data_IF_159033671970
#
_entry.id   IF_159033671970
#
_cell.length_a   1.000
_cell.length_b   1.000
_cell.length_c   1.000
_cell.angle_alpha   90.00
_cell.angle_beta   90.00
_cell.angle_gamma   90.00
#
_symmetry.space_group_name_H-M   'P 1'
#
loop_
_entity.id
_entity.type
_entity.pdbx_description
1 polymer ?
#
# COMPACT_ATOMS: atom_id res chain seq x y z
N UNK A 1 24.62 -7.95 -31.38
CA UNK A 1 25.72 -8.27 -30.95
C UNK A 1 25.31 -8.60 -29.88
N UNK A 2 26.06 -9.64 -29.46
CA UNK A 2 25.53 -9.70 -27.71
C UNK A 2 26.44 -8.31 -26.48
N UNK A 3 24.96 -8.26 -25.96
CA UNK A 3 25.52 -7.07 -24.98
C UNK A 3 26.22 -6.95 -23.95
N UNK A 4 25.87 -8.42 -23.38
CA UNK A 4 26.80 -9.04 -22.34
C UNK A 4 26.79 -10.29 -22.27
N UNK A 5 27.64 -10.87 -21.30
CA UNK A 5 27.93 -12.50 -21.04
C UNK A 5 28.05 -12.66 -19.65
N UNK A 6 28.27 -14.07 -19.23
CA UNK A 6 28.50 -14.58 -18.34
C UNK A 6 29.92 -14.61 -18.29
N UNK A 7 30.81 -14.13 -16.62
CA UNK A 7 32.38 -13.89 -16.55
C UNK A 7 32.57 -15.69 -16.13
N UNK A 8 33.48 -15.57 -16.13
CA UNK A 8 34.25 -17.48 -15.34
C UNK A 8 33.81 -17.43 -13.80
N UNK A 9 34.16 -15.66 -13.44
CA UNK A 9 33.71 -16.02 -11.95
C UNK A 9 31.89 -16.41 -11.56
N UNK A 10 32.50 -17.33 -10.69
CA UNK A 10 31.91 -18.09 -10.12
C UNK A 10 31.51 -18.07 -8.64
N UNK A 11 30.36 -18.19 -8.36
CA UNK A 11 29.50 -17.76 -6.34
C UNK A 11 28.49 -18.80 -6.68
N UNK A 12 28.69 -19.33 -5.12
CA UNK A 12 27.89 -20.20 -4.57
C UNK A 12 26.91 -19.25 -3.56
N UNK A 13 25.26 -19.13 -4.17
CA UNK A 13 24.41 -18.03 -3.32
C UNK A 13 24.05 -18.71 -2.28
N UNK A 14 23.75 -18.40 -0.75
CA UNK A 14 22.75 -19.02 -0.26
C UNK A 14 21.63 -18.96 0.30
N UNK A 15 20.65 -19.07 0.39
CA UNK A 15 19.10 -18.73 0.72
C UNK A 15 18.51 -19.26 1.56
N UNK A 16 17.04 -19.53 2.01
CA UNK A 16 16.73 -19.86 2.84
C UNK A 16 15.04 -19.22 2.76
N UNK A 17 14.26 -20.66 2.10
CA UNK A 17 12.93 -20.61 1.89
C UNK A 17 12.15 -21.63 2.63
N UNK A 18 10.75 -20.96 2.90
CA UNK A 18 10.27 -22.02 3.88
C UNK A 18 10.73 -23.10 5.22
N UNK A 19 11.80 -21.98 5.44
CA UNK A 19 12.72 -22.73 6.81
C UNK A 19 14.22 -23.94 6.06
N UNK A 20 13.56 -24.02 4.91
CA UNK A 20 14.78 -24.77 4.25
C UNK A 20 15.55 -24.42 3.47
N UNK A 21 17.31 -24.40 3.95
CA UNK A 21 18.32 -23.83 3.15
C UNK A 21 18.31 -24.56 1.80
N UNK A 22 18.86 -23.18 1.19
CA UNK A 22 19.44 -24.15 -0.27
C UNK A 22 20.17 -23.19 -1.11
N UNK A 23 20.88 -23.89 -1.95
CA UNK A 23 21.99 -22.76 -2.66
C UNK A 23 21.70 -22.93 -4.14
N UNK A 24 22.29 -21.54 -4.71
CA UNK A 24 22.27 -21.91 -6.42
C UNK A 24 23.67 -21.22 -6.94
N UNK A 25 24.40 -21.84 -8.16
CA UNK A 25 25.31 -21.16 -8.65
C UNK A 25 25.71 -20.28 -9.13
N UNK A 26 25.69 -19.15 -9.04
CA UNK A 26 25.45 -17.77 -9.74
C UNK A 26 27.41 -17.34 -10.68
N UNK A 27 27.05 -16.69 -11.62
CA UNK A 27 28.06 -16.16 -12.39
C UNK A 27 27.80 -14.72 -12.59
N UNK A 28 28.62 -14.06 -12.37
CA UNK A 28 28.99 -12.23 -12.52
C UNK A 28 28.67 -11.92 -14.12
N UNK A 29 28.13 -11.12 -14.55
CA UNK A 29 28.13 -10.67 -15.42
C UNK A 29 28.90 -9.49 -16.34
N UNK A 30 29.02 -9.44 -17.29
CA UNK A 30 30.62 -8.34 -18.00
C UNK A 30 29.67 -8.05 -19.04
N UNK A 31 30.10 -6.63 -19.30
CA UNK A 31 29.21 -5.75 -20.94
C UNK A 31 30.42 -5.76 -22.05
N UNK A 32 29.88 -6.53 -22.87
CA UNK A 32 31.04 -6.70 -24.23
C UNK A 32 30.72 -5.43 -24.67
N UNK A 33 30.05 -4.45 -24.98
CA UNK A 33 29.31 -3.34 -25.78
C UNK A 33 29.55 -2.01 -24.67
N UNK A 34 29.91 -0.91 -25.03
CA UNK A 34 29.26 0.02 -24.34
C UNK A 34 27.83 0.25 -24.74
N UNK A 35 26.75 0.69 -23.98
CA UNK A 35 25.78 0.81 -24.18
C UNK A 35 24.75 1.70 -22.92
N UNK A 36 24.20 2.88 -23.08
CA UNK A 36 23.87 3.57 -21.87
C UNK A 36 24.71 4.17 -21.34
N UNK A 37 24.65 4.28 -20.00
CA UNK A 37 25.69 4.64 -18.79
C UNK A 37 27.38 3.80 -18.53
N UNK A 38 27.20 2.40 -19.28
CA UNK A 38 27.69 1.24 -19.14
C UNK A 38 28.81 1.03 -19.74
N UNK A 39 30.22 0.68 -19.47
CA UNK A 39 31.14 0.62 -20.56
C UNK A 39 31.79 -0.96 -21.19
N UNK A 40 32.05 -1.40 -21.51
CA UNK A 40 32.82 -2.17 -22.35
C UNK A 40 33.73 -2.68 -21.22
N UNK A 41 33.43 -4.29 -20.63
CA UNK A 41 34.15 -4.72 -19.54
C UNK A 41 34.01 -4.54 -18.19
N UNK A 42 32.59 -3.55 -18.30
CA UNK A 42 32.13 -3.31 -16.53
C UNK A 42 31.75 -4.50 -16.40
N UNK A 43 31.85 -4.99 -15.11
CA UNK A 43 31.38 -6.02 -13.87
C UNK A 43 30.02 -5.54 -13.57
N UNK A 44 29.11 -6.50 -13.44
CA UNK A 44 28.04 -5.98 -12.78
C UNK A 44 27.55 -7.44 -11.48
N UNK A 45 26.16 -7.28 -11.50
CA UNK A 45 25.73 -8.76 -10.54
C UNK A 45 25.61 -9.70 -11.02
N UNK A 46 25.31 -10.60 -10.02
CA UNK A 46 25.49 -11.96 -10.75
C UNK A 46 24.19 -12.72 -10.84
N UNK A 47 23.91 -14.05 -12.08
CA UNK A 47 23.20 -14.80 -12.35
C UNK A 47 23.19 -15.92 -12.40
N UNK A 48 22.24 -16.92 -12.12
CA UNK A 48 21.86 -18.31 -12.23
C UNK A 48 22.29 -18.88 -14.28
N UNK A 49 20.99 -17.49 -14.66
CA UNK A 49 21.30 -18.04 -16.65
C UNK A 49 21.64 -16.89 -17.12
N UNK A 50 22.40 -16.97 -18.34
CA UNK A 50 22.35 -15.61 -19.10
C UNK A 50 21.02 -15.30 -19.44
N UNK A 51 19.67 -15.93 -19.87
CA UNK A 51 18.46 -15.62 -20.10
C UNK A 51 17.89 -14.78 -19.04
N UNK A 52 18.43 -14.61 -17.94
CA UNK A 52 17.80 -13.51 -16.79
C UNK A 52 17.92 -12.04 -16.73
N UNK A 53 19.08 -11.80 -17.91
CA UNK A 53 19.10 -10.09 -18.01
C UNK A 53 19.18 -10.52 -19.43
N UNK A 54 17.96 -9.51 -20.14
CA UNK A 54 17.66 -9.11 -21.64
C UNK A 54 19.34 -8.57 -22.44
N UNK A 55 19.50 -9.51 -23.24
CA UNK A 55 20.36 -8.56 -24.34
C UNK A 55 19.76 -7.82 -25.16
N UNK A 56 18.91 -7.45 -25.34
CA UNK A 56 18.23 -6.08 -25.58
C UNK A 56 17.52 -5.14 -24.84
N UNK A 57 17.72 -4.01 -25.15
CA UNK A 57 17.33 -2.79 -24.66
C UNK A 57 18.32 -2.04 -23.57
N UNK A 58 18.60 -1.38 -22.60
CA UNK A 58 19.68 -0.98 -21.57
C UNK A 58 19.48 -1.07 -20.12
N UNK A 59 19.06 -2.51 -19.89
CA UNK A 59 18.76 -3.07 -18.73
C UNK A 59 20.42 -3.31 -18.16
N UNK A 60 20.52 -3.23 -16.89
CA UNK A 60 21.57 -3.94 -16.86
C UNK A 60 21.60 -3.63 -14.59
N UNK A 61 22.13 -4.45 -14.17
CA UNK A 61 22.44 -4.75 -12.27
C UNK A 61 23.79 -4.01 -12.18
N UNK A 62 23.38 -2.75 -11.65
CA UNK A 62 24.81 -2.16 -11.65
C UNK A 62 25.84 -2.29 -10.05
N UNK A 63 25.13 -3.11 -9.02
CA UNK A 63 25.77 -3.16 -7.80
C UNK A 63 26.26 -4.65 -7.89
N UNK A 64 27.78 -4.95 -7.21
CA UNK A 64 28.00 -6.50 -7.42
C UNK A 64 27.64 -7.58 -6.35
N UNK A 65 26.68 -6.85 -5.36
CA UNK A 65 26.26 -8.15 -4.54
C UNK A 65 24.90 -8.46 -5.05
N UNK A 66 24.51 -7.68 -6.03
CA UNK A 66 22.77 -8.34 -6.64
C UNK A 66 22.70 -9.61 -7.29
N UNK A 67 21.42 -10.04 -7.12
CA UNK A 67 21.87 -11.16 -7.26
C UNK A 67 19.98 -11.78 -8.30
N UNK A 68 20.15 -12.25 -9.55
CA UNK A 68 18.83 -12.72 -10.07
C UNK A 68 18.96 -14.03 -10.60
N UNK A 69 17.82 -14.88 -9.95
CA UNK A 69 18.10 -16.37 -10.24
C UNK A 69 16.81 -17.09 -9.97
N UNK A 70 16.28 -17.97 -10.21
CA UNK A 70 15.03 -19.06 -9.86
C UNK A 70 14.19 -18.41 -11.04
N UNK A 71 14.15 -18.32 -12.23
CA UNK A 71 13.88 -18.07 -13.51
C UNK A 71 13.31 -16.70 -13.26
N UNK A 72 13.95 -15.71 -12.61
CA UNK A 72 13.74 -14.19 -12.61
C UNK A 72 14.16 -13.53 -13.56
N UNK A 73 13.88 -12.81 -13.77
CA UNK A 73 14.14 -12.00 -15.18
C UNK A 73 13.87 -10.38 -14.90
N UNK A 74 15.35 -9.61 -16.02
CA UNK A 74 15.19 -8.30 -15.86
C UNK A 74 15.40 -8.03 -17.50
N UNK A 75 14.89 -7.11 -17.89
CA UNK A 75 14.38 -7.09 -19.42
C UNK A 75 14.43 -5.51 -19.84
N UNK A 76 14.34 -5.10 -21.32
CA UNK A 76 14.27 -3.59 -21.69
C UNK A 76 15.78 -2.68 -21.36
N UNK A 77 14.83 -1.31 -19.86
CA UNK A 77 15.64 -0.85 -20.07
C UNK A 77 15.80 -0.84 -18.37
N UNK A 78 15.45 -1.49 -17.73
CA UNK A 78 15.40 -1.72 -15.88
C UNK A 78 16.61 -1.94 -15.43
N UNK A 79 16.79 -1.04 -14.06
CA UNK A 79 17.66 -0.57 -13.88
C UNK A 79 17.77 -0.93 -12.61
N UNK A 80 18.79 -1.79 -11.97
CA UNK A 80 18.95 -2.25 -10.29
C UNK A 80 20.14 -2.17 -10.05
N UNK A 81 20.00 -0.78 -8.81
CA UNK A 81 20.95 -0.18 -8.08
C UNK A 81 21.01 -0.63 -6.89
N UNK A 82 22.17 -0.31 -5.69
CA UNK A 82 21.99 -1.15 -4.68
C UNK A 82 21.97 -2.50 -4.64
N UNK A 83 21.90 -2.87 -3.38
CA UNK A 83 22.03 -4.72 -3.19
C UNK A 83 20.37 -4.76 -3.76
N UNK A 84 20.23 -5.61 -4.88
CA UNK A 84 18.58 -6.48 -5.24
C UNK A 84 19.10 -7.96 -5.02
N UNK A 85 18.17 -8.09 -4.52
CA UNK A 85 17.85 -9.52 -4.86
C UNK A 85 16.47 -10.18 -5.38
N UNK A 86 16.36 -10.78 -6.48
CA UNK A 86 15.34 -11.03 -7.47
C UNK A 86 15.03 -12.39 -8.28
N UNK A 87 13.71 -12.38 -7.71
CA UNK A 87 14.07 -14.36 -7.71
C UNK A 87 12.50 -14.97 -7.93
N UNK A 88 12.73 -16.49 -7.86
CA UNK A 88 11.48 -17.25 -8.33
C UNK A 88 10.12 -16.56 -8.69
N UNK A 89 10.90 -16.00 -10.08
CA UNK A 89 9.80 -15.76 -11.26
C UNK A 89 9.68 -14.51 -11.38
N UNK A 90 10.11 -14.00 -10.31
CA UNK A 90 9.78 -12.38 -10.90
C UNK A 90 10.10 -11.94 -11.76
N UNK A 91 10.02 -10.66 -12.65
CA UNK A 91 10.01 -9.76 -13.80
C UNK A 91 9.94 -8.26 -14.07
N UNK A 92 11.22 -7.83 -14.22
CA UNK A 92 11.33 -6.50 -13.70
C UNK A 92 11.60 -5.76 -15.50
N UNK A 93 10.91 -5.13 -15.71
CA UNK A 93 10.73 -4.38 -17.53
C UNK A 93 10.67 -3.15 -17.52
N UNK A 94 10.48 -2.68 -18.88
CA UNK A 94 10.36 -1.54 -19.33
C UNK A 94 11.55 -0.50 -18.71
N UNK A 95 11.24 0.55 -18.24
CA UNK A 95 11.90 1.78 -17.52
C UNK A 95 12.04 1.38 -15.86
N UNK A 96 11.43 0.63 -15.37
CA UNK A 96 11.68 0.53 -13.63
C UNK A 96 12.79 0.50 -12.97
N UNK A 97 12.98 1.22 -11.77
CA UNK A 97 14.36 1.68 -11.26
C UNK A 97 13.93 1.08 -9.92
N UNK A 98 14.55 0.21 -9.68
CA UNK A 98 14.63 -0.66 -8.43
C UNK A 98 16.10 -0.52 -7.66
N UNK A 99 16.08 0.22 -6.22
CA UNK A 99 17.18 0.54 -5.41
C UNK A 99 17.34 -0.45 -4.00
N UNK A 100 18.42 -1.56 -3.81
CA UNK A 100 18.49 -2.20 -2.58
C UNK A 100 17.02 -2.86 -2.20
N UNK A 101 16.58 -3.84 -3.41
CA UNK A 101 15.28 -4.43 -3.31
C UNK A 101 15.24 -5.40 -3.24
N UNK A 102 14.22 -6.05 -2.96
CA UNK A 102 13.99 -7.47 -2.47
C UNK A 102 12.76 -7.95 -3.62
N UNK A 103 12.93 -8.86 -4.47
CA UNK A 103 11.66 -8.61 -5.38
C UNK A 103 11.25 -10.43 -5.63
N UNK A 104 10.41 -11.28 -5.21
CA UNK A 104 10.34 -12.80 -5.64
C UNK A 104 8.84 -13.02 -5.88
N UNK A 105 8.67 -14.42 -6.34
CA UNK A 105 7.30 -15.09 -5.90
C UNK A 105 6.42 -14.92 -7.58
N UNK A 106 7.08 -14.38 -8.44
CA UNK A 106 6.00 -13.56 -9.57
C UNK A 106 5.58 -12.78 -9.37
N UNK A 107 6.16 -11.71 -8.60
CA UNK A 107 6.31 -10.24 -8.64
C UNK A 107 6.02 -9.78 -10.07
N UNK A 108 5.41 -8.73 -10.52
CA UNK A 108 5.75 -7.89 -12.04
C UNK A 108 6.00 -6.47 -12.04
N UNK A 109 7.14 -6.22 -12.30
CA UNK A 109 7.62 -4.55 -12.17
C UNK A 109 7.93 -3.77 -13.80
N UNK A 110 6.97 -3.02 -13.82
CA UNK A 110 6.88 -2.72 -15.29
C UNK A 110 7.00 -1.18 -15.68
N UNK A 111 6.98 -0.64 -16.62
CA UNK A 111 7.07 0.80 -16.89
C UNK A 111 7.77 1.84 -16.03
N UNK A 112 7.21 2.97 -15.83
CA UNK A 112 8.52 3.81 -15.11
C UNK A 112 8.26 3.76 -13.48
N UNK A 113 8.60 2.84 -13.06
CA UNK A 113 8.02 2.62 -11.22
C UNK A 113 9.59 2.71 -10.95
N UNK A 114 9.35 3.18 -9.93
CA UNK A 114 10.38 3.34 -8.61
C UNK A 114 10.74 2.92 -7.74
N UNK A 115 10.90 1.66 -6.94
CA UNK A 115 10.93 1.04 -5.58
C UNK A 115 12.05 1.39 -4.83
N UNK A 116 12.53 1.81 -4.11
CA UNK A 116 13.29 1.66 -2.89
C UNK A 116 13.49 0.73 -1.79
N UNK A 117 14.50 0.54 -1.32
CA UNK A 117 14.73 -0.21 0.27
C UNK A 117 13.67 -1.05 0.79
N UNK A 118 12.96 -1.78 0.00
CA UNK A 118 11.95 -2.43 0.18
C UNK A 118 11.49 -3.91 -0.36
N UNK A 119 10.36 -4.28 0.23
CA UNK A 119 10.61 -6.07 -0.32
C UNK A 119 9.04 -6.15 -0.78
N UNK A 120 8.93 -6.37 -1.46
CA UNK A 120 7.67 -7.34 -2.80
C UNK A 120 7.63 -8.81 -2.63
N UNK A 121 7.09 -9.65 -2.62
CA UNK A 121 6.96 -10.82 -2.28
C UNK A 121 5.47 -10.96 -2.97
N UNK A 122 5.26 -12.27 -3.88
CA UNK A 122 4.19 -12.63 -4.23
C UNK A 122 3.36 -12.55 -5.90
N UNK A 123 2.09 -12.80 -6.27
CA UNK A 123 1.99 -12.36 -7.75
C UNK A 123 1.44 -11.14 -7.51
N UNK A 124 1.76 -9.80 -7.41
CA UNK A 124 1.49 -9.03 -7.47
C UNK A 124 1.65 -8.16 -8.88
N UNK A 125 1.13 -7.03 -9.41
CA UNK A 125 2.00 -5.91 -10.35
C UNK A 125 1.38 -4.64 -10.08
N UNK A 126 3.26 -4.32 -10.05
CA UNK A 126 2.97 -2.53 -9.84
C UNK A 126 3.56 -2.11 -11.11
N UNK A 127 3.19 -1.16 -11.77
CA UNK A 127 3.03 -0.55 -12.70
C UNK A 127 2.88 1.22 -13.03
N UNK A 128 2.66 1.39 -14.18
CA UNK A 128 2.98 3.12 -14.58
C UNK A 128 3.73 3.62 -14.01
N UNK A 129 3.67 4.64 -13.31
CA UNK A 129 4.32 5.78 -12.51
C UNK A 129 4.51 5.32 -11.24
N UNK A 130 3.87 4.48 -10.35
CA UNK A 130 3.65 3.94 -9.29
C UNK A 130 5.38 4.22 -8.15
N UNK A 131 5.07 4.70 -7.10
CA UNK A 131 6.52 4.56 -6.23
C UNK A 131 6.62 3.57 -5.27
N UNK A 132 7.24 2.90 -4.87
CA UNK A 132 7.50 2.57 -3.58
C UNK A 132 8.61 2.62 -2.93
N UNK A 133 8.70 4.21 -2.25
CA UNK A 133 9.58 4.72 -1.51
C UNK A 133 10.15 3.65 0.34
N UNK A 134 10.89 3.62 0.78
CA UNK A 134 11.66 2.88 2.05
C UNK A 134 10.68 2.23 3.01
N UNK A 135 10.90 1.49 2.95
CA UNK A 135 10.51 0.18 4.32
C UNK A 135 8.96 0.00 4.10
N UNK A 136 8.91 -0.54 3.09
CA UNK A 136 7.22 -1.14 2.44
C UNK A 136 7.70 -2.49 2.41
N UNK A 137 6.24 -3.35 2.72
CA UNK A 137 6.22 -4.59 2.82
C UNK A 137 4.85 -4.72 1.65
N UNK A 138 5.42 -5.57 1.00
CA UNK A 138 4.45 -5.91 -0.41
C UNK A 138 4.06 -7.33 -0.26
N UNK A 139 3.10 -8.16 0.19
CA UNK A 139 2.84 -9.28 0.02
C UNK A 139 1.75 -9.81 -0.35
N UNK A 140 1.53 -10.21 -2.24
CA UNK A 140 0.59 -10.23 -2.78
C UNK A 140 0.27 -12.09 -1.84
N UNK A 141 -0.52 -12.38 -0.99
CA UNK A 141 -1.01 -13.60 -1.00
C UNK A 141 -2.81 -14.03 -1.45
N UNK A 142 -2.64 -15.21 -1.53
CA UNK A 142 -4.89 -15.44 -1.98
C UNK A 142 -5.29 -14.87 -0.65
N UNK A 143 -6.28 -14.34 -0.88
CA UNK A 143 -6.99 -14.20 -0.03
C UNK A 143 -8.11 -14.78 0.29
N UNK A 144 -8.81 -15.32 1.79
CA UNK A 144 -9.72 -16.19 1.86
C UNK A 144 -11.04 -16.63 1.06
N UNK A 145 -10.86 -15.67 -0.02
CA UNK A 145 -12.38 -15.82 -0.88
C UNK A 145 -11.47 -16.62 -2.46
N UNK A 146 -12.42 -17.26 -3.35
CA UNK A 146 -12.44 -18.35 -4.25
C UNK A 146 -12.17 -17.02 -5.72
N UNK A 147 -11.93 -16.15 -5.64
CA UNK A 147 -11.59 -15.14 -6.50
C UNK A 147 -10.09 -14.64 -6.90
N UNK A 148 -10.04 -15.79 -7.93
CA UNK A 148 -8.83 -15.81 -8.12
C UNK A 148 -7.99 -15.05 -9.21
N UNK A 149 -9.18 -13.98 -9.41
CA UNK A 149 -8.79 -12.70 -10.97
C UNK A 149 -8.49 -11.80 -9.96
N UNK A 150 -8.25 -11.64 -8.81
CA UNK A 150 -7.83 -10.11 -7.94
C UNK A 150 -6.55 -10.53 -7.67
N UNK A 151 -5.77 -10.04 -8.43
CA UNK A 151 -4.11 -9.53 -7.81
C UNK A 151 -3.78 -8.11 -7.46
N UNK A 152 -2.90 -8.24 -6.11
CA UNK A 152 -2.73 -7.13 -5.53
C UNK A 152 -1.79 -6.10 -6.51
N UNK A 153 -2.96 -5.07 -6.34
CA UNK A 153 -1.90 -4.14 -7.70
C UNK A 153 -1.25 -2.69 -7.19
N UNK A 154 -0.42 -1.45 -7.44
CA UNK A 154 0.24 -0.61 -6.97
C UNK A 154 0.43 0.01 -8.37
N UNK A 155 -0.55 0.97 -9.02
CA UNK A 155 -0.43 1.77 -10.33
C UNK A 155 -0.41 3.20 -10.81
N UNK A 156 -0.87 3.87 -11.75
CA UNK A 156 -0.25 5.18 -11.64
C UNK A 156 0.42 6.06 -11.20
N UNK A 157 0.33 6.62 -10.64
CA UNK A 157 0.95 7.71 -9.41
C UNK A 157 0.68 7.32 -8.27
N UNK A 158 0.29 6.09 -7.84
CA UNK A 158 0.28 5.94 -6.43
C UNK A 158 1.89 5.75 -5.79
N UNK A 159 1.83 6.44 -4.32
CA UNK A 159 3.02 6.75 -3.50
C UNK A 159 2.93 6.07 -2.61
N UNK A 160 3.76 5.10 -1.86
CA UNK A 160 3.17 4.25 -0.69
C UNK A 160 5.08 4.01 0.20
N UNK A 161 5.09 4.95 1.36
CA UNK A 161 5.87 4.97 1.86
C UNK A 161 5.83 4.19 3.41
N UNK A 162 6.85 3.32 4.29
CA UNK A 162 6.99 3.26 5.26
C UNK A 162 5.70 1.77 5.73
N UNK A 163 5.26 1.38 4.69
CA UNK A 163 3.97 1.01 4.95
C UNK A 163 4.16 -0.71 4.63
N UNK A 164 2.58 -1.51 5.05
CA UNK A 164 2.28 -2.89 4.76
C UNK A 164 1.43 -2.95 3.90
N UNK A 165 1.27 -3.20 2.58
CA UNK A 165 0.27 -3.63 1.73
C UNK A 165 0.10 -5.55 1.36
N UNK A 166 -1.00 -6.06 1.51
CA UNK A 166 -0.90 -7.26 1.65
C UNK A 166 -2.27 -8.06 0.74
N UNK A 167 -1.91 -9.04 0.45
CA UNK A 167 -3.37 -10.29 0.03
C UNK A 167 -3.73 -9.03 -1.43
N UNK A 168 -4.95 -8.42 -2.04
CA UNK A 168 -5.43 -8.75 -2.77
C UNK A 168 -5.69 -7.05 -3.03
N UNK A 169 -5.10 -5.82 -2.35
CA UNK A 169 -5.24 -4.96 -1.86
C UNK A 169 -4.76 -3.77 -3.03
N UNK A 170 -5.73 -2.79 -3.40
CA UNK A 170 -5.31 -2.22 -5.09
C UNK A 170 -4.84 -0.05 -4.24
N UNK A 171 -4.16 -0.21 -4.57
CA UNK A 171 -3.68 1.48 -4.37
C UNK A 171 -3.33 1.97 -6.20
N UNK A 172 -4.35 3.14 -6.21
CA UNK A 172 -3.84 3.76 -7.64
C UNK A 172 -4.71 5.32 -7.40
N UNK A 173 -4.20 5.92 -8.86
CA UNK A 173 -4.97 7.54 -9.02
C UNK A 173 -3.53 8.13 -8.52
N UNK A 174 -3.54 9.32 -7.74
CA UNK A 174 -2.76 9.71 -6.96
C UNK A 174 -2.47 9.51 -5.83
N UNK A 175 -2.61 8.81 -5.51
CA UNK A 175 -2.65 8.16 -4.14
C UNK A 175 -1.66 7.81 -3.40
N UNK A 176 -1.98 8.47 -2.18
CA UNK A 176 -0.57 8.58 -0.88
C UNK A 176 -0.71 8.06 0.31
N UNK A 177 0.20 6.77 0.90
CA UNK A 177 0.10 5.87 1.63
C UNK A 177 1.11 5.95 2.78
N UNK A 178 1.14 6.63 3.46
CA UNK A 178 2.30 6.56 4.54
C UNK A 178 1.80 6.04 5.92
N UNK A 179 2.95 4.97 6.24
CA UNK A 179 2.58 4.48 7.97
C UNK A 179 1.26 3.71 7.69
N UNK A 180 0.72 2.69 6.92
CA UNK A 180 -0.17 2.40 6.94
C UNK A 180 0.12 0.74 6.55
N UNK A 181 -1.12 -0.02 7.13
CA UNK A 181 -1.34 -1.33 6.91
C UNK A 181 -2.73 -1.76 5.74
N UNK A 182 -2.64 -1.79 4.60
CA UNK A 182 -3.94 -2.03 3.75
C UNK A 182 -3.86 -3.84 3.21
N UNK A 183 -4.59 -4.38 3.87
CA UNK A 183 -4.88 -5.57 3.58
C UNK A 183 -6.22 -6.31 3.11
N UNK A 184 -6.63 -7.35 2.48
CA UNK A 184 -7.51 -7.84 1.93
C UNK A 184 -7.52 -7.67 0.35
N UNK A 185 -9.09 -6.65 0.28
CA UNK A 185 -9.65 -5.84 -1.22
C UNK A 185 -10.05 -4.38 -0.71
N UNK A 186 -9.05 -4.20 0.26
CA UNK A 186 -9.07 -2.61 0.48
C UNK A 186 -8.70 -2.01 -0.56
N UNK A 187 -9.04 -0.94 -1.09
CA UNK A 187 -8.80 0.33 -2.06
C UNK A 187 -8.94 1.43 -1.73
N UNK A 188 -7.39 1.72 -2.26
CA UNK A 188 -7.19 3.59 -1.82
C UNK A 188 -6.70 4.10 -2.96
N UNK A 189 -7.75 5.02 -3.49
CA UNK A 189 -7.48 5.68 -4.78
C UNK A 189 -7.52 7.21 -4.96
N UNK A 190 -7.46 7.68 -6.35
CA UNK A 190 -7.86 9.05 -7.06
C UNK A 190 -6.88 9.63 -6.22
N UNK A 191 -6.85 10.73 -5.20
CA UNK A 191 -6.04 11.93 -4.38
C UNK A 191 -6.08 11.61 -2.89
N UNK A 192 -6.60 10.41 -2.45
CA UNK A 192 -6.55 9.53 -1.27
C UNK A 192 -5.52 9.71 -0.46
N UNK A 193 -5.44 10.58 0.65
CA UNK A 193 -4.21 10.51 1.37
C UNK A 193 -4.56 9.71 3.02
N UNK A 194 -3.50 8.62 2.85
CA UNK A 194 -3.17 7.94 4.05
C UNK A 194 -2.45 8.31 4.97
N UNK A 195 -2.02 9.27 6.22
CA UNK A 195 -0.85 9.63 7.31
C UNK A 195 -1.05 9.03 8.71
N UNK A 196 -0.18 7.91 8.26
CA UNK A 196 0.45 7.26 9.77
C UNK A 196 1.26 8.12 10.31
N UNK A 197 1.98 7.43 10.72
CA UNK A 197 3.40 7.74 11.44
C UNK A 197 4.08 6.85 12.36
N UNK A 198 5.14 7.00 12.84
CA UNK A 198 6.25 5.62 13.19
C UNK A 198 5.58 5.35 14.60
N UNK A 199 4.60 5.44 15.18
CA UNK A 199 3.79 5.09 16.14
C UNK A 199 2.94 4.46 15.62
N UNK A 200 1.92 5.19 15.07
CA UNK A 200 0.54 4.50 14.42
C UNK A 200 0.32 4.11 13.21
N UNK A 201 0.40 2.82 13.03
CA UNK A 201 -0.21 2.55 11.14
C UNK A 201 -1.60 2.87 10.89
N UNK A 202 -2.35 3.18 10.12
CA UNK A 202 -3.24 3.48 9.88
C UNK A 202 -3.82 2.14 9.02
N UNK A 203 -5.31 1.31 10.01
CA UNK A 203 -5.47 0.12 9.27
C UNK A 203 -7.20 0.24 8.50
N UNK A 204 -6.56 -0.21 7.20
CA UNK A 204 -7.91 -0.13 6.14
C UNK A 204 -8.14 -1.85 5.48
N UNK A 205 -8.60 -2.23 5.94
CA UNK A 205 -9.11 -3.77 5.63
C UNK A 205 -10.65 -4.09 4.80
N UNK A 206 -10.22 -5.64 4.45
CA UNK A 206 -11.43 -6.46 4.11
C UNK A 206 -11.63 -5.87 2.68
N UNK A 207 -12.84 -4.80 2.67
CA UNK A 207 -13.67 -4.19 0.96
C UNK A 207 -13.71 -2.42 1.37
N UNK A 208 -13.00 -2.19 2.19
CA UNK A 208 -12.71 -0.92 2.77
C UNK A 208 -12.81 0.19 1.69
N UNK A 209 -12.52 1.29 1.44
CA UNK A 209 -12.39 2.17 0.16
C UNK A 209 -12.13 3.53 0.72
N UNK A 210 -10.93 4.40 0.21
CA UNK A 210 -10.49 5.56 0.61
C UNK A 210 -10.36 6.15 -1.05
N UNK A 211 -11.25 7.34 -1.17
CA UNK A 211 -10.98 7.81 -2.35
C UNK A 211 -11.03 9.06 -2.55
N UNK A 212 -11.35 9.74 -3.78
CA UNK A 212 -11.49 11.58 -4.23
C UNK A 212 -9.69 12.01 -3.12
N UNK A 213 -10.36 13.23 -2.48
CA UNK A 213 -9.38 13.63 -1.25
C UNK A 213 -9.93 13.76 -0.06
N UNK A 214 -10.12 12.04 0.33
CA UNK A 214 -10.37 11.74 1.21
C UNK A 214 -8.97 11.49 2.34
N UNK A 215 -9.22 11.98 3.87
CA UNK A 215 -7.56 11.77 4.28
C UNK A 215 -7.91 10.88 5.49
N UNK A 216 -7.10 10.05 6.03
CA UNK A 216 -7.14 9.43 7.36
C UNK A 216 -5.60 9.60 8.08
N UNK A 217 -6.07 10.41 9.06
CA UNK A 217 -4.55 11.10 10.02
C UNK A 217 -4.69 9.97 11.44
N UNK A 218 -3.22 9.72 11.51
CA UNK A 218 -2.72 8.77 13.07
C UNK A 218 -2.82 9.83 13.76
N UNK A 219 -3.15 10.21 14.81
CA UNK A 219 -2.20 10.95 16.08
C UNK A 219 -1.25 10.43 16.58
N UNK A 220 -0.70 11.03 17.68
CA UNK A 220 0.90 10.37 18.00
C UNK A 220 0.52 9.36 19.02
N UNK A 221 -0.77 9.47 20.02
CA UNK A 221 -0.73 8.95 21.01
C UNK A 221 -1.30 7.67 21.28
N UNK A 222 -1.47 6.53 21.98
CA UNK A 222 -1.37 5.67 22.27
C UNK A 222 -2.76 5.39 21.37
N UNK A 223 -3.25 4.08 20.73
CA UNK A 223 -4.57 4.16 19.97
C UNK A 223 -5.13 5.19 19.28
N UNK A 224 -4.30 6.19 18.81
CA UNK A 224 -4.83 6.90 17.71
C UNK A 224 -4.88 6.57 16.38
N UNK A 225 -5.59 5.70 16.37
CA UNK A 225 -5.07 4.80 15.00
C UNK A 225 -6.98 4.50 13.46
N UNK A 226 -7.14 5.93 12.78
CA UNK A 226 -8.20 5.54 12.17
C UNK A 226 -7.87 3.51 11.39
N UNK A 227 -9.38 3.18 11.22
CA UNK A 227 -9.65 1.60 11.73
C UNK A 227 -10.62 1.49 10.42
N UNK A 228 -10.52 1.19 9.52
CA UNK A 228 -11.48 1.34 8.31
C UNK A 228 -11.48 -0.37 8.29
N UNK A 229 -13.13 -1.03 8.05
CA UNK A 229 -13.17 -2.37 7.83
C UNK A 229 -14.47 -2.89 7.29
N UNK A 230 -14.68 -4.44 6.84
CA UNK A 230 -15.78 -4.22 6.00
C UNK A 230 -15.84 -3.81 4.39
N UNK A 231 -16.88 -3.31 4.57
CA UNK A 231 -17.42 -2.13 3.39
C UNK A 231 -17.23 -1.10 3.56
N UNK A 232 -16.71 0.19 4.82
CA UNK A 232 -16.62 1.06 4.96
C UNK A 232 -16.24 1.79 3.98
N UNK A 233 -16.47 2.99 4.01
CA UNK A 233 -15.82 4.22 2.79
C UNK A 233 -15.50 5.34 3.29
N UNK A 234 -14.73 5.93 2.79
CA UNK A 234 -14.06 7.67 3.15
C UNK A 234 -13.70 7.99 2.25
N UNK A 235 -14.81 9.56 1.47
CA UNK A 235 -14.23 9.88 0.32
C UNK A 235 -14.88 11.35 0.41
N UNK A 236 -14.94 11.70 -0.77
CA UNK A 236 -14.69 13.73 -1.38
C UNK A 236 -13.90 14.12 -0.29
N UNK A 237 -13.82 15.58 0.50
CA UNK A 237 -12.91 15.72 0.92
C UNK A 237 -12.95 15.70 2.64
N UNK A 238 -14.02 14.11 3.54
CA UNK A 238 -13.96 13.85 4.62
C UNK A 238 -12.21 13.60 5.49
N UNK A 239 -12.30 13.92 6.56
CA UNK A 239 -11.23 13.59 7.35
C UNK A 239 -11.63 13.04 8.46
N UNK A 240 -10.88 12.31 8.36
CA UNK A 240 -10.75 11.37 9.81
C UNK A 240 -9.74 11.11 10.62
N UNK A 241 -10.02 11.64 11.83
CA UNK A 241 -8.52 11.73 13.02
C UNK A 241 -7.97 11.05 13.95
N UNK A 242 -7.02 10.19 14.42
CA UNK A 242 -7.31 9.60 15.34
C UNK A 242 -7.99 8.42 15.90
N UNK A 243 -8.37 8.18 16.86
CA UNK A 243 -8.79 6.99 17.22
C UNK A 243 -10.00 6.83 17.05
N UNK A 244 -10.88 6.57 15.55
CA UNK A 244 -11.90 6.02 14.77
C UNK A 244 -11.82 4.48 14.00
N UNK A 245 -12.82 3.93 14.61
CA UNK A 245 -13.49 3.00 13.90
C UNK A 245 -14.50 2.89 13.49
N UNK A 246 -14.70 2.59 11.68
CA UNK A 246 -15.40 2.52 11.05
C UNK A 246 -15.57 0.79 10.61
N UNK A 247 -16.85 0.25 10.64
CA UNK A 247 -16.88 -0.70 10.52
C UNK A 247 -18.46 -0.80 9.69
N UNK A 248 -18.64 -2.27 8.65
CA UNK A 248 -19.67 -2.39 8.02
C UNK A 248 -20.57 -1.28 7.01
N UNK A 249 -21.01 -1.00 6.58
CA UNK A 249 -21.48 0.19 5.91
C UNK A 249 -21.51 1.03 5.66
N UNK A 250 -20.44 1.57 6.68
CA UNK A 250 -20.20 3.14 7.10
C UNK A 250 -19.69 4.25 5.90
N UNK A 251 -20.45 5.16 5.49
CA UNK A 251 -19.89 6.27 4.53
C UNK A 251 -19.80 7.37 4.78
N UNK A 252 -18.43 8.06 4.78
CA UNK A 252 -18.19 9.45 5.56
C UNK A 252 -17.92 10.16 3.88
N UNK A 253 -18.30 10.89 3.90
CA UNK A 253 -18.27 11.98 2.68
C UNK A 253 -18.35 13.58 3.03
N UNK A 254 -18.52 14.40 1.69
CA UNK A 254 -18.76 15.76 1.56
C UNK A 254 -17.26 16.42 2.43
N UNK A 255 -17.59 17.44 3.20
CA UNK A 255 -16.48 18.01 4.14
C UNK A 255 -16.57 17.26 5.44
N UNK A 256 -17.35 16.37 6.07
CA UNK A 256 -17.42 15.83 7.59
C UNK A 256 -15.74 15.70 7.79
N UNK A 257 -15.63 15.96 8.53
CA UNK A 257 -14.80 15.49 9.80
C UNK A 257 -14.86 14.96 11.46
N UNK A 258 -14.51 14.24 11.32
CA UNK A 258 -14.63 12.97 12.40
C UNK A 258 -12.73 13.20 13.13
N UNK A 259 -13.00 13.60 14.34
CA UNK A 259 -12.06 13.81 15.92
C UNK A 259 -11.85 12.87 16.74
N UNK A 260 -11.36 11.70 16.64
CA UNK A 260 -11.50 10.70 17.77
C UNK A 260 -11.19 10.65 18.60
N UNK A 261 -11.80 10.44 19.75
CA UNK A 261 -11.20 9.93 20.96
C UNK A 261 -11.66 8.96 21.99
N UNK A 262 -12.56 8.18 21.83
CA UNK A 262 -12.50 7.73 20.58
C UNK A 262 -13.81 7.29 19.69
N UNK A 263 -13.80 7.38 18.54
CA UNK A 263 -15.25 7.16 17.87
C UNK A 263 -15.25 5.71 17.05
N UNK A 264 -16.37 5.29 17.22
CA UNK A 264 -17.29 3.96 16.76
C UNK A 264 -18.30 4.49 16.37
N UNK A 265 -18.47 3.78 14.93
CA UNK A 265 -19.23 3.59 13.75
C UNK A 265 -19.32 2.47 13.11
N UNK A 266 -20.63 2.13 13.36
CA UNK A 266 -21.27 0.30 12.99
C UNK A 266 -22.70 0.20 12.52
N UNK A 267 -22.23 -0.64 11.63
CA UNK A 267 -23.70 -0.63 10.83
C UNK A 267 -24.13 0.19 10.01
N UNK A 268 -25.34 0.59 9.34
CA UNK A 268 -25.32 1.58 8.41
C UNK A 268 -25.60 3.16 8.44
N UNK A 269 -24.32 4.01 8.26
CA UNK A 269 -24.39 5.39 8.70
C UNK A 269 -23.56 6.55 7.74
N UNK A 270 -24.48 7.13 7.44
CA UNK A 270 -24.47 8.08 6.55
C UNK A 270 -24.02 8.86 7.01
N UNK A 271 -22.59 10.09 6.56
CA UNK A 271 -21.98 11.37 7.16
C UNK A 271 -21.65 12.00 6.11
N UNK A 272 -22.42 13.21 5.72
CA UNK A 272 -21.95 14.08 4.32
C UNK A 272 -22.21 15.64 4.85
N UNK A 273 -22.08 16.47 4.00
CA UNK A 273 -21.97 17.90 4.26
C UNK A 273 -21.02 18.27 4.93
N UNK A 274 -21.12 19.17 5.92
CA UNK A 274 -20.06 19.76 7.31
C UNK A 274 -20.02 19.53 8.63
N UNK A 275 -20.34 17.70 8.36
CA UNK A 275 -20.41 17.36 9.24
C UNK A 275 -19.58 17.54 10.26
N UNK A 276 -19.70 17.30 11.53
CA UNK A 276 -18.50 17.19 12.36
C UNK A 276 -18.57 16.39 14.05
N UNK A 277 -17.90 15.57 14.20
CA UNK A 277 -18.04 14.33 15.04
C UNK A 277 -16.67 14.40 15.59
N UNK A 278 -16.98 14.76 17.30
CA UNK A 278 -15.65 15.06 18.25
C UNK A 278 -15.87 14.15 19.48
N UNK A 279 -14.70 13.83 20.18
CA UNK A 279 -14.68 12.81 21.42
C UNK A 279 -14.96 11.44 21.43
N UNK A 280 -16.02 11.12 22.34
CA UNK A 280 -15.91 9.78 22.90
C UNK A 280 -17.79 9.84 22.24
N UNK A 281 -17.70 9.39 21.15
CA UNK A 281 -18.93 9.07 19.94
C UNK A 281 -18.91 7.40 20.19
N UNK A 282 -20.57 6.84 19.63
CA UNK A 282 -20.67 5.40 19.17
C UNK A 282 -22.21 5.56 18.43
N UNK A 283 -21.96 5.65 17.53
CA UNK A 283 -23.25 5.79 16.90
C UNK A 283 -23.31 4.45 15.99
N UNK A 284 -24.82 3.72 16.01
CA UNK A 284 -24.93 2.27 15.72
C UNK A 284 -25.92 2.57 15.11
N UNK A 285 -26.34 1.08 13.90
CA UNK A 285 -27.90 1.39 13.51
C UNK A 285 -27.74 2.15 12.20
N UNK A 286 -28.98 2.44 11.93
CA UNK A 286 -29.16 3.44 11.06
C UNK A 286 -29.63 5.18 10.86
N UNK A 287 -28.34 5.48 10.99
CA UNK A 287 -28.21 7.02 11.14
C UNK A 287 -27.56 7.63 10.20
N UNK A 288 -28.59 8.90 9.84
CA UNK A 288 -27.55 10.14 9.06
C UNK A 288 -27.38 11.33 9.31
N UNK A 289 -26.20 11.52 9.24
CA UNK A 289 -25.47 12.83 10.04
C UNK A 289 -25.43 13.90 8.62
N UNK A 290 -26.11 14.83 8.84
CA UNK A 290 -25.51 15.74 7.07
C UNK A 290 -25.99 17.56 7.47
N UNK A 291 -25.59 17.98 7.01
CA UNK A 291 -25.64 19.63 7.05
C UNK A 291 -24.45 19.95 7.52
N UNK A 292 -24.60 21.18 8.49
CA UNK A 292 -23.11 21.27 9.64
C UNK A 292 -23.31 20.54 11.08
N UNK A 293 -24.28 19.57 11.35
CA UNK A 293 -24.45 18.81 12.36
C UNK A 293 -23.00 18.62 12.86
N UNK A 294 -22.65 19.03 14.17
CA UNK A 294 -22.00 18.68 15.11
C UNK A 294 -22.52 18.06 16.63
N UNK A 295 -21.96 16.76 16.37
CA UNK A 295 -21.44 15.96 17.78
C UNK A 295 -20.71 15.80 18.43
N UNK A 296 -20.33 16.23 19.37
CA UNK A 296 -19.20 16.90 20.24
C UNK A 296 -19.62 16.43 21.81
N UNK A 297 -19.05 15.21 22.12
CA UNK A 297 -18.77 14.18 23.61
C UNK A 297 -18.04 15.36 24.28
N UNK A 298 -17.99 15.79 25.29
CA UNK A 298 -17.57 17.04 26.62
C UNK A 298 -16.66 15.64 27.18
N UNK A 299 -15.66 16.50 27.68
CA UNK A 299 -14.19 15.46 28.38
C UNK A 299 -15.10 14.65 29.59
N UNK A 300 -14.94 13.41 29.47
CA UNK A 300 -15.39 12.52 30.20
C UNK A 300 -16.64 11.62 30.33
N UNK A 301 -17.26 12.46 28.94
CA UNK A 301 -18.69 12.00 28.80
C UNK A 301 -18.38 11.09 27.47
N UNK A 302 -19.85 10.63 27.19
CA UNK A 302 -19.62 9.12 26.12
C UNK A 302 -21.27 9.74 25.32
N UNK A 303 -21.60 10.10 24.09
CA UNK A 303 -22.87 10.08 23.24
C UNK A 303 -22.63 8.63 22.56
N UNK A 304 -24.12 8.01 23.01
CA UNK A 304 -24.52 6.76 22.34
C UNK A 304 -25.68 7.25 21.65
N UNK A 305 -25.84 7.17 20.34
CA UNK A 305 -26.56 7.56 18.84
C UNK A 305 -27.37 5.93 18.35
N UNK A 306 -27.82 5.42 18.45
CA UNK A 306 -28.63 4.35 18.01
C UNK A 306 -30.40 4.04 17.32
N UNK A 307 -30.21 3.24 16.56
CA UNK A 307 -31.52 3.19 15.66
C UNK A 307 -31.93 4.28 14.64
N UNK A 308 -32.67 4.12 14.29
CA UNK A 308 -32.85 4.71 13.10
C UNK A 308 -33.18 6.63 13.09
N UNK A 309 -32.34 7.46 12.83
CA UNK A 309 -32.16 8.80 12.80
C UNK A 309 -31.34 9.83 12.20
N UNK A 310 -32.22 11.02 11.72
CA UNK A 310 -31.46 11.73 11.40
C UNK A 310 -30.97 13.47 11.75
N UNK A 311 -29.80 13.50 11.94
CA UNK A 311 -29.54 15.12 12.13
C UNK A 311 -28.59 15.59 11.65
N UNK A 312 -29.33 16.81 11.55
CA UNK A 312 -29.44 17.63 9.97
C UNK A 312 -29.27 18.91 10.53
N UNK A 313 -29.12 19.79 9.10
CA UNK A 313 -28.69 21.43 9.79
C UNK A 313 -27.68 22.02 10.20
N UNK A 314 -27.51 22.60 11.60
CA UNK A 314 -27.00 22.97 12.63
C UNK A 314 -27.02 22.74 14.05
N UNK A 315 -27.80 21.46 13.54
CA UNK A 315 -27.99 20.67 15.27
C UNK A 315 -26.64 20.25 15.72
N UNK A 316 -26.69 20.74 17.06
CA UNK A 316 -25.74 20.15 18.37
C UNK A 316 -25.49 19.30 19.51
N UNK A 317 -25.65 18.22 19.11
CA UNK A 317 -25.65 16.92 20.26
C UNK A 317 -24.48 17.02 21.27
N UNK A 318 -24.85 17.12 22.72
CA UNK A 318 -23.62 17.14 23.64
C UNK A 318 -23.77 16.53 24.27
N UNK A 319 -24.92 15.82 24.43
CA UNK A 319 -24.94 14.40 25.43
C UNK A 319 -26.18 13.19 24.63
N UNK A 320 -25.94 12.37 25.02
CA UNK A 320 -26.95 10.99 24.56
C UNK A 320 -28.40 11.52 24.73
N UNK A 321 -28.91 11.66 23.45
CA UNK A 321 -30.49 12.12 23.65
C UNK A 321 -31.31 10.88 24.18
N UNK A 322 -32.34 11.34 25.23
CA UNK A 322 -33.07 10.34 25.69
C UNK A 322 -34.29 9.33 24.64
N UNK A 323 -34.35 8.88 24.79
CA UNK A 323 -35.38 7.55 24.19
C UNK A 323 -36.40 8.57 23.85
N UNK A 324 -37.01 8.63 22.70
CA UNK A 324 -37.96 9.37 22.22
C UNK A 324 -37.79 10.95 22.06
N UNK A 325 -37.08 11.56 22.19
CA UNK A 325 -36.64 13.35 22.14
C UNK A 325 -36.12 13.87 20.94
N UNK A 326 -36.28 12.39 20.00
CA UNK A 326 -36.03 13.11 18.53
C UNK A 326 -37.50 12.40 17.61
#
# INVERSE_FOLDING_TARGET
>A
MKKHRLSDHVRLYHFEEDGIKHSVTLRQIVALIDFSDVKAGSEGGWLDNEAALSQGGDCWIYDANSVVFAGARVDDNARLTGTCVISHGATISDNAWLDNVEVSHGARISDNVTIKQSQIRGVCRIADQARILPHCLVIAAQGLTSDIDKVLQIYQRATVSASRIVHQAQIYGDAVVEHAFVEHRAEVFDNARIEGNENNDVWICDNARVYDRARLVAGRGEDQIPTLRYSSQVGENAVVEGNCLLKHRVMVGGHAHLIGGPILLDDEILIEGHATIRGDVIIEQQVEICGNACIEALEGDRIHLRGRKIVSGDEHITRTPLLGSL
#
